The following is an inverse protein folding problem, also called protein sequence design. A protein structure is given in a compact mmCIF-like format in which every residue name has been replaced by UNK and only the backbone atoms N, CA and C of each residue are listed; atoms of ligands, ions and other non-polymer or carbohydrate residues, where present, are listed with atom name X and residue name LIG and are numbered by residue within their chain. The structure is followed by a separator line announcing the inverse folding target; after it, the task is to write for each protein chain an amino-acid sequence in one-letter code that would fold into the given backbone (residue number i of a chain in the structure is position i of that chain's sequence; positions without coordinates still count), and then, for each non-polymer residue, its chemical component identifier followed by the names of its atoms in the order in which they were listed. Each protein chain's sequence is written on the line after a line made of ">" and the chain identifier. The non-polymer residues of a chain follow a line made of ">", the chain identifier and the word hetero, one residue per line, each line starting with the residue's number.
data_IF_098957339219
#
_entry.id   IF_098957339219
#
_cell.length_a   1.000
_cell.length_b   1.000
_cell.length_c   1.000
_cell.angle_alpha   90.00
_cell.angle_beta   90.00
_cell.angle_gamma   90.00
#
_symmetry.space_group_name_H-M   'P 1'
#
loop_
_entity.id
_entity.type
_entity.pdbx_description
1 polymer ?
#
# COMPACT_ATOMS: atom_id res chain seq x y z
N UNK A 1 4.81 -15.95 2.66
CA UNK A 1 6.22 -15.65 2.10
C UNK A 1 5.94 -14.60 1.40
N UNK A 2 6.82 -14.10 1.99
CA UNK A 2 6.88 -12.78 1.47
C UNK A 2 6.87 -12.42 -0.12
N UNK A 3 7.38 -10.87 -0.49
CA UNK A 3 7.35 -11.10 -2.01
C UNK A 3 9.05 -11.06 -2.02
N UNK A 4 9.42 -11.03 -3.59
CA UNK A 4 10.50 -11.52 -3.07
C UNK A 4 11.37 -9.68 -3.52
N UNK A 5 12.69 -9.89 -4.02
CA UNK A 5 13.62 -8.77 -3.62
C UNK A 5 12.68 -7.83 -4.94
N UNK A 6 13.12 -8.82 -6.44
CA UNK A 6 12.53 -7.98 -7.60
C UNK A 6 10.81 -7.74 -7.46
N UNK A 7 9.90 -7.77 -7.07
CA UNK A 7 8.67 -7.78 -6.71
C UNK A 7 8.56 -6.66 -5.67
N UNK A 8 9.15 -6.09 -5.10
CA UNK A 8 9.36 -5.31 -3.78
C UNK A 8 9.79 -4.37 -4.48
N UNK A 9 11.08 -4.02 -5.03
CA UNK A 9 11.69 -2.98 -5.65
C UNK A 9 10.89 -2.69 -7.06
N UNK A 10 9.34 -3.63 -7.73
CA UNK A 10 8.79 -3.15 -8.77
C UNK A 10 7.84 -2.02 -8.18
N UNK A 11 7.29 -2.92 -6.92
CA UNK A 11 5.97 -2.26 -6.21
C UNK A 11 6.00 -1.05 -5.76
N UNK A 12 7.85 -0.33 -5.18
CA UNK A 12 8.50 0.71 -4.32
C UNK A 12 8.51 1.61 -5.91
N UNK A 13 8.55 1.22 -6.76
CA UNK A 13 9.15 2.32 -7.61
C UNK A 13 8.37 3.24 -8.58
N UNK A 14 6.75 3.02 -8.16
CA UNK A 14 6.07 4.01 -8.50
C UNK A 14 5.48 5.07 -7.44
N UNK A 15 5.86 6.45 -7.75
CA UNK A 15 5.41 7.29 -6.83
C UNK A 15 4.38 7.38 -5.92
N UNK A 16 2.98 7.04 -6.70
CA UNK A 16 2.06 6.99 -5.90
C UNK A 16 1.78 5.83 -4.93
N UNK A 17 2.44 4.90 -5.48
CA UNK A 17 2.56 3.41 -4.25
C UNK A 17 3.53 4.29 -3.41
N UNK A 18 4.35 4.63 -3.32
CA UNK A 18 5.54 4.86 -2.38
C UNK A 18 5.00 5.77 -1.48
N UNK A 19 3.72 6.77 -1.84
CA UNK A 19 3.18 7.64 -0.84
C UNK A 19 2.15 6.71 0.16
N UNK A 20 1.33 5.76 -0.87
CA UNK A 20 -0.05 4.52 -0.65
C UNK A 20 1.41 4.24 0.69
N UNK A 21 2.19 3.47 0.69
CA UNK A 21 2.86 2.94 1.62
C UNK A 21 3.15 3.40 3.03
N UNK A 22 4.07 4.50 2.79
CA UNK A 22 3.89 5.45 3.63
C UNK A 22 3.16 5.76 4.14
N UNK A 23 1.58 6.48 3.88
CA UNK A 23 0.46 6.41 4.79
C UNK A 23 0.29 5.37 5.98
N UNK A 24 0.45 3.97 5.06
CA UNK A 24 0.36 3.05 6.02
C UNK A 24 1.42 2.81 7.25
N UNK A 25 2.52 3.45 6.67
CA UNK A 25 3.34 3.28 8.21
C UNK A 25 3.36 4.55 9.35
N UNK A 26 3.14 5.68 8.62
CA UNK A 26 2.94 7.23 9.06
C UNK A 26 1.93 7.12 10.05
N UNK A 27 0.60 6.73 9.41
CA UNK A 27 -0.39 6.60 9.69
C UNK A 27 -0.85 5.61 10.86
N UNK A 28 0.44 4.63 11.08
CA UNK A 28 -0.03 3.12 11.86
C UNK A 28 -1.07 2.37 10.90
N UNK A 29 -1.52 2.67 10.27
CA UNK A 29 -3.21 1.95 9.87
C UNK A 29 -3.16 0.29 9.55
N UNK A 30 -3.83 -0.07 10.36
CA UNK A 30 -4.13 -1.71 10.39
C UNK A 30 -4.42 -1.97 9.11
N UNK A 31 -5.69 -1.07 8.11
CA UNK A 31 -5.88 -1.45 7.15
C UNK A 31 -6.77 0.02 6.91
N UNK A 32 -6.81 -0.09 5.45
CA UNK A 32 -7.81 1.15 4.92
C UNK A 32 -8.45 0.33 3.27
N UNK A 33 -8.95 1.67 2.96
CA UNK A 33 -9.61 0.80 1.86
C UNK A 33 -9.55 2.25 0.98
N UNK A 34 -9.58 1.94 -0.49
CA UNK A 34 -9.15 2.88 -1.53
C UNK A 34 -9.69 3.63 -1.65
N UNK A 35 -11.13 4.06 -0.91
CA UNK A 35 -11.37 5.51 -0.61
C UNK A 35 -10.96 6.19 0.05
N UNK A 36 -10.59 5.83 1.39
CA UNK A 36 -10.13 6.35 2.46
C UNK A 36 -8.47 7.08 2.24
N UNK A 37 -7.56 5.68 1.42
CA UNK A 37 -6.28 6.82 1.29
C UNK A 37 -6.78 7.65 -0.08
N UNK A 38 -7.23 7.78 -0.91
CA UNK A 38 -7.92 8.41 -2.00
C UNK A 38 -7.91 9.77 -1.25
N UNK A 39 -9.00 9.96 -0.15
CA UNK A 39 -9.29 11.05 0.88
C UNK A 39 -7.78 11.76 1.41
N UNK A 40 -7.16 11.08 1.87
CA UNK A 40 -6.04 10.93 2.36
C UNK A 40 -4.65 11.04 1.59
N UNK A 41 -4.66 10.94 0.21
CA UNK A 41 -3.38 11.94 -0.72
C UNK A 41 -4.06 12.22 -1.86
N UNK A 42 -5.35 12.44 -1.79
CA UNK A 42 -5.90 13.47 -2.39
C UNK A 42 -5.58 13.46 -4.29
N UNK A 43 -6.03 12.00 -4.32
CA UNK A 43 -6.12 10.96 -5.55
C UNK A 43 -7.27 10.86 -5.68
N UNK A 44 -7.55 10.44 -7.24
CA UNK A 44 -9.02 9.81 -7.63
C UNK A 44 -8.88 7.87 -6.79
N UNK A 45 -10.37 7.68 -7.03
CA UNK A 45 -9.89 6.60 -6.04
C UNK A 45 -10.27 5.48 -7.08
N UNK A 46 -10.15 5.53 -8.36
CA UNK A 46 -10.30 4.52 -9.17
C UNK A 46 -8.24 3.89 -9.28
N UNK A 47 -7.70 5.06 -9.00
CA UNK A 47 -6.28 5.32 -9.02
C UNK A 47 -5.35 4.59 -8.22
N UNK A 48 -5.83 4.28 -6.97
CA UNK A 48 -5.14 4.58 -5.93
C UNK A 48 -5.68 3.02 -5.91
N UNK A 49 -7.22 2.23 -6.03
CA UNK A 49 -7.78 1.12 -6.03
C UNK A 49 -7.00 -0.08 -6.83
N UNK A 50 -6.48 1.02 -7.92
CA UNK A 50 -5.41 0.27 -9.35
C UNK A 50 -4.36 -0.26 -8.67
N UNK A 51 -3.49 0.72 -7.89
CA UNK A 51 -2.39 0.67 -6.88
C UNK A 51 -2.30 -0.37 -5.55
N UNK A 52 -3.18 -0.42 -5.55
CA UNK A 52 -3.61 -1.12 -4.23
C UNK A 52 -3.94 -3.04 -4.50
N UNK A 53 -4.49 -2.75 -5.68
CA UNK A 53 -4.40 -4.61 -6.35
C UNK A 53 -3.21 -4.76 -6.67
N UNK A 54 -2.16 -3.78 -7.34
CA UNK A 54 -0.77 -4.06 -7.72
C UNK A 54 -0.11 -4.47 -6.46
N UNK A 55 -0.31 -4.10 -5.89
CA UNK A 55 0.61 -3.81 -4.39
C UNK A 55 0.27 -5.13 -3.79
N UNK A 56 -1.04 -5.84 -3.87
CA UNK A 56 -1.56 -7.06 -3.42
C UNK A 56 -1.02 -8.10 -4.04
N UNK A 57 -0.91 -7.91 -5.34
CA UNK A 57 -0.14 -9.08 -6.51
C UNK A 57 1.40 -9.48 -5.82
N UNK A 58 1.51 -8.19 -5.72
CA UNK A 58 3.30 -8.74 -5.15
C UNK A 58 3.34 -8.99 -3.61
N UNK A 59 2.18 -9.04 -3.25
CA UNK A 59 2.16 -9.74 -1.94
C UNK A 59 2.76 -8.28 -0.79
N UNK A 60 2.83 -7.25 -0.99
CA UNK A 60 3.05 -5.92 0.16
C UNK A 60 1.82 -5.78 0.67
N UNK A 61 0.28 -5.93 -0.12
CA UNK A 61 -0.90 -6.05 0.82
C UNK A 61 -1.42 -6.67 0.46
N UNK A 62 -2.08 -7.22 1.92
CA UNK A 62 -3.23 -8.12 1.51
C UNK A 62 -4.78 -7.67 1.75
N UNK A 63 -5.92 -8.55 1.03
CA UNK A 63 -6.85 -7.91 1.82
C UNK A 63 -7.54 -8.43 2.93
N UNK A 64 -8.05 -7.71 3.29
CA UNK A 64 -8.84 -7.46 4.68
C UNK A 64 -10.35 -7.31 4.96
N UNK A 65 -11.05 -8.10 5.42
CA UNK A 65 -12.68 -7.91 6.17
C UNK A 65 -12.81 -7.34 6.69
N UNK A 66 -13.53 -5.68 6.29
CA UNK A 66 -13.91 -5.06 7.77
C UNK A 66 -15.01 -4.42 8.31
N UNK A 67 -15.58 -4.65 9.19
CA UNK A 67 -16.94 -4.37 9.37
C UNK A 67 -17.58 -5.62 9.10
N UNK A 68 -19.35 -5.57 8.92
CA UNK A 68 -20.22 -6.51 8.97
C UNK A 68 -19.92 -6.51 7.60
N UNK A 69 -20.00 -8.50 7.38
CA UNK A 69 -20.13 -8.91 6.07
C UNK A 69 -21.22 -9.16 5.40
N UNK A 70 -22.47 -8.62 5.68
CA UNK A 70 -23.72 -8.20 4.89
C UNK A 70 -23.32 -7.19 4.05
N UNK A 71 -22.52 -6.18 4.11
CA UNK A 71 -22.14 -5.17 3.48
C UNK A 71 -20.91 -5.41 3.15
N UNK A 72 -20.24 -6.09 2.30
CA UNK A 72 -18.95 -6.74 2.02
C UNK A 72 -19.45 -6.42 0.57
N UNK A 73 -19.34 -5.61 -0.01
CA UNK A 73 -19.38 -5.29 -1.50
C UNK A 73 -17.63 -4.84 -1.90
N UNK A 74 -16.99 -5.04 -3.48
CA UNK A 74 -15.82 -4.24 -3.69
C UNK A 74 -15.64 -3.15 -3.19
N UNK A 75 -16.69 -2.42 -2.84
CA UNK A 75 -15.69 -1.31 -2.89
C UNK A 75 -15.65 -1.21 -1.27
N UNK A 76 -15.92 -1.90 -0.88
CA UNK A 76 -15.68 -1.65 0.98
C UNK A 76 -14.04 -2.66 1.25
N UNK A 77 -13.60 -3.35 0.15
CA UNK A 77 -12.62 -4.06 0.47
C UNK A 77 -11.32 -3.26 1.02
N UNK A 78 -11.24 -3.72 2.06
CA UNK A 78 -10.08 -2.80 2.82
C UNK A 78 -8.69 -3.50 2.64
N UNK A 79 -7.68 -3.05 2.65
CA UNK A 79 -5.89 -3.83 2.28
C UNK A 79 -5.25 -3.42 3.59
N UNK A 80 -4.57 -4.13 3.95
CA UNK A 80 -3.51 -4.09 5.12
C UNK A 80 -2.27 -4.72 4.91
N UNK A 81 -0.99 -4.07 5.14
CA UNK A 81 0.10 -4.71 4.99
C UNK A 81 0.97 -5.84 5.27
N UNK A 82 1.15 -6.96 4.23
CA UNK A 82 1.78 -7.61 4.27
C UNK A 82 2.71 -8.65 4.48
N UNK A 83 3.60 -6.88 4.73
CA UNK A 83 5.41 -7.09 4.95
C UNK A 83 5.68 -6.08 6.62
N UNK A 84 6.62 -6.81 7.19
CA UNK A 84 6.68 -6.01 8.39
C UNK A 84 6.85 -4.34 8.48
N UNK A 85 6.67 -3.82 9.14
CA UNK A 85 6.76 -2.30 8.43
C UNK A 85 7.96 -1.57 8.91
N UNK A 86 9.25 -2.41 9.66
CA UNK A 86 10.13 -2.30 9.88
C UNK A 86 11.36 -2.00 8.45
N UNK A 87 10.63 -3.22 8.19
CA UNK A 87 11.38 -3.37 6.48
C UNK A 87 10.99 -2.55 5.51
N UNK A 88 9.37 -2.45 5.41
CA UNK A 88 9.07 -1.77 5.05
C UNK A 88 9.98 -0.30 4.67
N UNK A 89 9.66 0.03 5.92
CA UNK A 89 10.46 1.40 5.90
C UNK A 89 11.61 1.43 5.87
N UNK A 90 12.43 0.38 6.15
CA UNK A 90 13.68 0.93 5.68
C UNK A 90 13.76 0.53 3.60
N UNK A 91 13.57 -0.22 3.53
CA UNK A 91 13.54 0.01 1.87
C UNK A 91 12.41 1.24 1.70
N UNK A 92 11.99 1.70 1.85
CA UNK A 92 11.29 3.52 1.17
C UNK A 92 12.58 4.00 2.30
N UNK A 93 12.94 4.28 3.04
CA UNK A 93 14.08 5.37 3.08
C UNK A 93 15.35 5.14 1.97
N UNK A 94 15.88 3.55 1.76
CA UNK A 94 16.97 3.23 0.62
C UNK A 94 16.44 4.51 -0.47
N UNK A 95 15.22 4.17 -0.97
CA UNK A 95 14.68 4.66 -1.96
C UNK A 95 14.27 5.87 -2.48
N UNK A 96 14.12 6.88 -0.88
CA UNK A 96 14.53 8.20 -1.15
C UNK A 96 15.84 8.39 -1.11
N UNK A 97 17.10 8.18 -0.72
CA UNK A 97 18.68 8.24 -0.94
C UNK A 97 18.75 8.17 -2.13
N UNK A 98 18.37 6.96 -2.68
CA UNK A 98 18.79 7.12 -4.55
C UNK A 98 18.20 8.23 -4.98
N UNK A 99 16.90 8.63 -4.55
CA UNK A 99 16.46 9.68 -5.68
C UNK A 99 17.11 10.56 -5.23
N UNK A 100 17.29 11.06 -3.98
CA UNK A 100 18.07 12.22 -3.83
C UNK A 100 19.77 12.20 -4.47
N UNK A 101 20.07 11.20 -4.45
CA UNK A 101 21.87 10.91 -4.95
C UNK A 101 21.44 10.81 -6.56
N UNK A 102 20.44 10.47 -7.42
CA UNK A 102 20.43 11.04 -8.46
C UNK A 102 19.69 12.29 -8.75
#
# INVERSE_FOLDING_TARGET
>A
MGPSSSELISAVAHPLRRRILHAYLDGELECASARELAEALEQRVGQVAYHLKTLAKSNVLRPVQRGKREQAQEDHCCWALAVEAAWLRLVLEVWVEADLAG
#
